data_IF_535036568374
#
_entry.id   IF_535036568374
#
_cell.length_a   1.000
_cell.length_b   1.000
_cell.length_c   1.000
_cell.angle_alpha   90.00
_cell.angle_beta   90.00
_cell.angle_gamma   90.00
#
_symmetry.space_group_name_H-M   'P 1'
#
loop_
_entity.id
_entity.type
_entity.pdbx_description
1 polymer ?
#
# COMPACT_ATOMS: atom_id res chain seq x y z
N UNK A 1 -15.82 0.91 -17.90
CA UNK A 1 -14.79 1.99 -18.12
C UNK A 1 -13.32 1.05 -18.59
N UNK A 2 -13.25 1.17 -17.06
CA UNK A 2 -11.69 0.34 -17.11
C UNK A 2 -11.28 -0.96 -17.87
N UNK A 3 -11.96 -1.50 -18.06
CA UNK A 3 -11.76 -3.00 -19.23
C UNK A 3 -11.84 -2.52 -20.45
N UNK A 4 -12.37 -1.34 -21.03
CA UNK A 4 -12.54 -1.16 -22.48
C UNK A 4 -11.20 -0.01 -22.38
N UNK A 5 -10.79 0.60 -21.64
CA UNK A 5 -9.47 1.46 -21.65
C UNK A 5 -8.58 0.65 -21.94
N UNK A 6 -8.20 -0.15 -20.98
CA UNK A 6 -7.33 -1.55 -20.61
C UNK A 6 -7.07 -1.97 -22.22
N UNK A 7 -8.31 -2.45 -22.77
CA UNK A 7 -8.19 -2.88 -23.76
C UNK A 7 -7.20 -2.05 -25.22
N UNK A 8 -7.40 -1.06 -24.82
CA UNK A 8 -6.84 0.05 -25.48
C UNK A 8 -5.34 0.01 -25.70
N UNK A 9 -4.71 0.37 -24.23
CA UNK A 9 -4.02 0.83 -23.66
C UNK A 9 -2.76 -0.19 -23.23
N UNK A 10 -2.83 -1.17 -22.81
CA UNK A 10 -2.37 -2.38 -22.30
C UNK A 10 -1.28 -2.66 -23.39
N UNK A 11 0.39 -2.27 -22.78
CA UNK A 11 1.50 -2.93 -22.98
C UNK A 11 2.22 -4.08 -21.60
N UNK A 12 2.07 -5.25 -22.15
CA UNK A 12 2.70 -5.98 -21.32
C UNK A 12 4.13 -6.58 -22.30
N UNK A 13 5.02 -6.21 -21.10
CA UNK A 13 6.30 -6.31 -21.21
C UNK A 13 6.53 -7.37 -20.46
N UNK A 14 6.93 -8.88 -20.44
CA UNK A 14 7.65 -10.14 -20.16
C UNK A 14 8.79 -9.78 -19.18
N UNK A 15 9.27 -9.72 -18.30
CA UNK A 15 10.63 -9.34 -17.99
C UNK A 15 11.32 -10.64 -17.83
N UNK A 16 12.56 -10.65 -19.05
CA UNK A 16 13.30 -11.16 -19.20
C UNK A 16 14.18 -12.22 -18.19
N UNK A 17 14.41 -13.28 -18.73
CA UNK A 17 14.18 -14.29 -17.18
C UNK A 17 13.91 -14.39 -16.20
N UNK A 18 13.02 -13.92 -16.00
CA UNK A 18 11.97 -14.32 -14.75
C UNK A 18 10.51 -14.72 -14.95
N UNK A 19 9.53 -14.48 -15.77
CA UNK A 19 8.63 -14.24 -16.14
C UNK A 19 8.22 -15.82 -16.17
N UNK A 20 7.39 -16.71 -15.44
CA UNK A 20 7.07 -17.57 -15.25
C UNK A 20 7.92 -18.79 -14.80
N UNK A 21 9.41 -18.39 -14.44
CA UNK A 21 9.83 -18.90 -13.94
C UNK A 21 9.82 -19.35 -12.38
N UNK A 22 9.13 -18.52 -11.42
CA UNK A 22 9.12 -19.11 -10.62
C UNK A 22 7.28 -19.60 -10.18
N UNK A 23 7.58 -20.32 -9.40
CA UNK A 23 6.15 -21.23 -9.14
C UNK A 23 5.71 -21.35 -8.01
N UNK A 24 4.46 -20.93 -8.14
CA UNK A 24 3.46 -20.90 -6.41
C UNK A 24 3.10 -22.49 -6.14
N UNK A 25 3.56 -23.02 -5.22
CA UNK A 25 3.28 -24.56 -4.94
C UNK A 25 1.75 -24.28 -3.26
N UNK A 26 0.89 -25.54 -3.62
CA UNK A 26 0.54 -25.67 -2.26
C UNK A 26 0.95 -25.14 -0.85
N UNK A 27 0.50 -24.71 0.17
CA UNK A 27 -0.59 -24.32 0.51
C UNK A 27 -1.16 -22.97 -0.34
N UNK A 28 -0.45 -22.10 -0.53
CA UNK A 28 0.10 -20.50 -1.22
C UNK A 28 -1.34 -20.43 -2.32
N UNK A 29 -1.13 -21.48 -2.95
CA UNK A 29 -2.43 -21.83 -4.27
C UNK A 29 -2.53 -23.48 -4.22
N UNK A 30 -3.65 -23.76 -4.61
CA UNK A 30 -4.58 -25.19 -4.55
C UNK A 30 -3.54 -25.97 -5.74
N UNK A 31 -3.43 -24.95 -7.49
CA UNK A 31 -2.14 -25.98 -7.98
C UNK A 31 -0.95 -25.31 -8.11
N UNK A 32 0.40 -26.24 -8.67
CA UNK A 32 1.34 -25.67 -8.71
C UNK A 32 1.29 -24.31 -10.25
N UNK A 33 0.93 -22.97 -10.04
CA UNK A 33 1.18 -22.10 -10.86
C UNK A 33 2.49 -21.27 -10.87
N UNK A 34 2.35 -21.33 -12.40
CA UNK A 34 3.97 -20.08 -12.84
C UNK A 34 3.76 -18.74 -12.56
N UNK A 35 4.46 -18.15 -11.65
CA UNK A 35 3.70 -16.91 -11.27
C UNK A 35 4.43 -16.33 -12.58
N UNK A 36 3.77 -15.01 -13.38
CA UNK A 36 3.49 -14.36 -14.40
C UNK A 36 4.37 -12.71 -13.49
N UNK A 37 5.85 -12.50 -14.45
CA UNK A 37 6.56 -11.60 -13.93
C UNK A 37 6.71 -10.92 -15.34
N UNK A 38 5.31 -9.71 -15.30
CA UNK A 38 4.84 -9.02 -16.55
C UNK A 38 4.83 -7.69 -16.09
N UNK A 39 5.46 -6.73 -16.83
CA UNK A 39 5.17 -5.39 -16.27
C UNK A 39 4.04 -5.60 -17.29
N UNK A 40 3.07 -4.76 -16.54
CA UNK A 40 1.79 -3.83 -17.18
C UNK A 40 1.93 -2.42 -17.45
N UNK A 41 2.31 -2.20 -18.86
CA UNK A 41 2.20 -0.15 -18.75
C UNK A 41 1.05 0.01 -19.31
N UNK A 42 -0.11 0.23 -18.30
CA UNK A 42 -1.78 1.03 -18.92
C UNK A 42 -1.58 2.20 -18.60
N UNK A 43 -1.44 3.25 -19.34
CA UNK A 43 -1.34 4.43 -19.21
C UNK A 43 -2.47 5.50 -18.97
N UNK A 44 -3.60 4.64 -19.98
CA UNK A 44 -4.89 5.56 -19.30
C UNK A 44 -5.71 4.93 -19.14
N UNK A 45 -5.53 4.02 -17.94
CA UNK A 45 -6.37 3.49 -16.63
C UNK A 45 -5.20 3.75 -15.51
N UNK A 46 -4.23 4.38 -16.00
CA UNK A 46 -3.31 5.07 -14.64
C UNK A 46 -3.99 6.04 -13.88
N UNK A 47 -4.34 5.65 -12.34
CA UNK A 47 -4.55 6.97 -11.74
C UNK A 47 -3.78 8.28 -12.10
N UNK A 48 -2.75 8.36 -12.24
CA UNK A 48 -2.13 9.48 -12.37
C UNK A 48 -2.49 10.05 -13.47
N UNK A 49 -2.58 9.52 -14.75
CA UNK A 49 -3.46 10.32 -16.06
C UNK A 49 -4.37 10.92 -16.09
N UNK A 50 -5.39 10.33 -14.85
CA UNK A 50 -6.75 11.04 -14.55
C UNK A 50 -6.27 12.31 -14.00
N UNK A 51 -5.26 12.12 -13.06
CA UNK A 51 -4.94 13.21 -12.07
C UNK A 51 -4.31 14.61 -13.35
N UNK A 52 -3.61 14.00 -13.70
CA UNK A 52 -2.52 14.84 -14.76
C UNK A 52 -3.50 15.52 -16.06
N UNK A 53 -4.31 14.91 -16.12
CA UNK A 53 -5.84 15.79 -16.81
C UNK A 53 -6.63 16.53 -16.38
N UNK A 54 -6.78 16.14 -15.15
CA UNK A 54 -7.56 16.91 -13.58
C UNK A 54 -6.74 18.22 -13.70
N UNK A 55 -5.36 18.63 -13.62
CA UNK A 55 -4.54 18.95 -13.41
C UNK A 55 -4.55 20.37 -14.47
N UNK A 56 -4.09 19.49 -15.56
CA UNK A 56 -4.28 20.68 -16.78
C UNK A 56 -5.43 21.50 -17.03
N UNK A 57 -6.72 20.47 -17.22
CA UNK A 57 -7.87 21.24 -17.08
C UNK A 57 -8.24 22.21 -16.04
N UNK A 58 -7.72 22.05 -15.14
CA UNK A 58 -7.83 23.18 -13.85
C UNK A 58 -7.00 24.24 -14.30
N UNK A 59 -5.85 24.02 -14.76
CA UNK A 59 -4.67 24.65 -15.31
C UNK A 59 -5.68 25.78 -16.65
N UNK A 60 -5.68 25.15 -17.49
CA UNK A 60 -6.55 25.99 -18.15
C UNK A 60 -7.70 26.66 -17.97
N UNK A 61 -8.45 26.14 -16.74
CA UNK A 61 -9.64 27.37 -16.39
C UNK A 61 -9.15 28.05 -15.64
N UNK A 62 -7.47 28.26 -14.84
CA UNK A 62 -7.17 28.58 -14.16
C UNK A 62 -5.95 30.18 -14.52
N UNK A 63 -6.61 29.96 -16.30
CA UNK A 63 -5.95 30.69 -17.15
C UNK A 63 -4.56 30.42 -17.11
N UNK A 64 -3.97 29.31 -16.94
CA UNK A 64 -1.99 29.73 -16.77
C UNK A 64 -1.93 29.23 -18.63
N UNK A 65 -1.20 29.56 -18.97
CA UNK A 65 -0.27 29.40 -20.18
C UNK A 65 0.61 28.12 -19.93
N UNK A 66 0.58 27.37 -21.05
CA UNK A 66 1.37 26.20 -20.71
C UNK A 66 2.27 26.03 -20.50
N UNK A 67 3.33 27.10 -20.89
CA UNK A 67 4.70 27.06 -20.07
C UNK A 67 4.40 27.69 -18.70
N UNK A 68 3.90 27.98 -18.09
CA UNK A 68 3.65 28.18 -16.54
C UNK A 68 3.50 26.85 -16.06
N UNK A 69 2.24 25.94 -16.88
CA UNK A 69 2.24 24.97 -16.11
C UNK A 69 3.40 23.85 -16.85
N UNK A 70 4.02 23.98 -17.47
CA UNK A 70 5.16 22.97 -17.54
C UNK A 70 6.36 23.70 -16.84
N UNK A 71 6.64 24.56 -16.41
CA UNK A 71 7.54 24.58 -15.33
C UNK A 71 7.20 24.72 -13.84
N UNK A 72 5.85 24.38 -13.56
CA UNK A 72 5.32 24.20 -12.57
C UNK A 72 5.85 22.76 -12.30
N UNK A 73 5.51 22.03 -13.38
CA UNK A 73 5.32 20.42 -13.29
C UNK A 73 6.77 20.13 -13.23
N UNK A 74 8.03 20.91 -13.97
CA UNK A 74 9.33 20.53 -13.89
C UNK A 74 9.60 20.74 -12.52
N UNK A 75 9.12 21.80 -11.95
CA UNK A 75 9.47 22.34 -10.40
C UNK A 75 9.23 21.22 -9.28
N UNK A 76 8.05 20.44 -9.45
CA UNK A 76 7.33 19.44 -8.78
C UNK A 76 8.45 18.06 -8.84
N UNK A 77 8.77 17.94 -10.00
CA UNK A 77 9.45 16.60 -10.82
C UNK A 77 11.11 16.73 -10.04
N UNK A 78 11.67 18.20 -9.58
CA UNK A 78 12.77 18.44 -9.30
C UNK A 78 12.54 17.93 -7.56
N UNK A 79 11.35 18.73 -7.19
CA UNK A 79 11.02 18.71 -5.90
C UNK A 79 11.06 17.09 -4.99
N UNK A 80 10.41 16.85 -5.93
CA UNK A 80 9.71 14.75 -5.80
C UNK A 80 10.79 14.17 -5.98
N UNK A 81 12.08 14.16 -6.68
CA UNK A 81 12.69 13.21 -7.73
C UNK A 81 13.37 12.16 -6.25
N UNK A 82 13.64 12.58 -4.97
CA UNK A 82 14.23 11.88 -3.56
C UNK A 82 13.31 10.49 -3.61
N UNK A 83 11.73 11.30 -3.19
CA UNK A 83 10.84 10.39 -3.27
C UNK A 83 10.33 9.60 -4.17
N UNK A 84 10.89 9.81 -5.48
CA UNK A 84 10.48 8.95 -6.22
C UNK A 84 11.21 7.98 -6.78
N UNK A 85 12.42 8.33 -6.17
CA UNK A 85 13.64 6.87 -5.71
C UNK A 85 13.50 5.96 -4.80
N UNK A 86 12.56 6.68 -3.36
CA UNK A 86 12.52 5.94 -2.91
C UNK A 86 11.16 5.03 -3.12
N UNK A 87 10.37 5.50 -3.43
CA UNK A 87 9.20 4.81 -3.93
C UNK A 87 9.58 3.75 -5.01
N UNK A 88 10.41 3.75 -5.60
CA UNK A 88 11.01 3.21 -6.92
C UNK A 88 11.72 1.86 -5.82
N UNK A 89 12.71 2.12 -4.70
CA UNK A 89 13.31 1.05 -4.58
C UNK A 89 12.71 0.26 -3.34
N UNK A 90 12.09 0.56 -2.82
CA UNK A 90 10.28 -0.30 -1.97
C UNK A 90 9.70 -1.07 -2.77
N UNK A 91 9.36 -0.52 -3.86
CA UNK A 91 8.24 -1.18 -5.22
C UNK A 91 9.30 -2.52 -5.86
N UNK A 92 10.79 -2.19 -5.49
CA UNK A 92 11.75 -3.54 -6.34
C UNK A 92 11.98 -4.61 -5.08
N UNK A 93 12.00 -3.97 -3.69
CA UNK A 93 12.25 -4.76 -2.64
C UNK A 93 10.86 -5.51 -2.81
N UNK A 94 9.56 -4.84 -2.92
CA UNK A 94 8.08 -5.82 -2.53
C UNK A 94 7.84 -6.85 -3.84
N UNK A 95 8.71 -6.50 -5.37
CA UNK A 95 8.84 -7.39 -6.12
C UNK A 95 10.04 -8.49 -5.78
N UNK A 96 10.65 -8.39 -5.04
CA UNK A 96 11.97 -9.09 -4.38
C UNK A 96 11.34 -10.08 -3.53
N UNK A 97 10.79 -9.67 -2.41
CA UNK A 97 10.13 -10.21 -1.18
C UNK A 97 8.95 -11.21 -1.51
N UNK A 98 7.96 -10.65 -2.70
CA UNK A 98 7.19 -11.47 -3.26
C UNK A 98 8.48 -12.91 -3.95
N UNK A 99 8.49 -12.35 -5.37
CA UNK A 99 9.32 -13.60 -5.77
C UNK A 99 10.21 -14.22 -5.10
N UNK A 100 10.86 -13.85 -3.98
CA UNK A 100 11.36 -15.09 -3.31
C UNK A 100 10.56 -15.78 -2.10
N UNK A 101 9.38 -16.14 -2.48
CA UNK A 101 8.53 -16.34 -1.46
C UNK A 101 8.47 -15.77 -0.26
N UNK A 102 9.12 -14.89 0.16
CA UNK A 102 8.85 -14.38 2.00
C UNK A 102 7.71 -13.94 2.09
N UNK A 103 6.84 -13.23 1.37
CA UNK A 103 5.69 -12.84 1.39
C UNK A 103 4.58 -13.83 1.59
N UNK A 104 4.97 -15.06 1.18
CA UNK A 104 4.25 -16.39 1.24
C UNK A 104 4.50 -17.41 2.33
N UNK A 105 6.02 -17.11 3.23
CA UNK A 105 6.34 -17.81 4.26
C UNK A 105 5.91 -17.22 5.36
N UNK A 106 5.87 -15.47 5.61
CA UNK A 106 5.26 -14.87 6.30
C UNK A 106 3.82 -15.09 6.47
N UNK A 107 2.87 -15.17 5.49
CA UNK A 107 1.58 -15.39 5.52
C UNK A 107 1.30 -16.84 6.26
N UNK A 108 1.82 -17.46 5.43
CA UNK A 108 1.42 -19.12 5.86
C UNK A 108 1.68 -18.78 7.43
N UNK A 109 2.59 -18.18 7.94
CA UNK A 109 2.90 -18.44 9.44
C UNK A 109 1.91 -17.38 10.67
N UNK A 110 1.41 -16.54 9.46
CA UNK A 110 0.33 -15.39 9.82
C UNK A 110 -0.95 -16.04 10.16
N UNK A 111 -1.08 -16.54 9.34
CA UNK A 111 -2.43 -17.48 9.51
C UNK A 111 -2.65 -18.72 10.30
N UNK A 112 -1.92 -18.96 10.81
CA UNK A 112 -1.89 -19.73 12.33
C UNK A 112 -2.10 -19.01 13.12
N UNK A 113 -2.27 -17.70 13.24
CA UNK A 113 -3.13 -17.18 14.42
C UNK A 113 -4.64 -17.08 14.46
N UNK A 114 -5.30 -17.84 13.31
CA UNK A 114 -6.28 -18.16 13.40
C UNK A 114 -7.30 -17.01 13.39
N UNK A 115 -8.58 -17.52 14.31
CA UNK A 115 -9.64 -15.92 14.48
C UNK A 115 -9.00 -14.87 14.52
N UNK A 116 -7.88 -14.47 15.55
CA UNK A 116 -6.95 -13.22 15.74
C UNK A 116 -6.34 -12.97 14.51
N UNK A 117 -5.82 -13.45 13.59
CA UNK A 117 -5.72 -12.80 11.61
C UNK A 117 -6.20 -11.44 11.47
N UNK A 118 -7.43 -11.17 11.48
CA UNK A 118 -7.68 -9.82 11.48
C UNK A 118 -7.31 -8.71 11.96
N UNK A 119 -6.78 -8.81 13.53
CA UNK A 119 -6.68 -7.71 14.31
C UNK A 119 -5.38 -7.88 14.18
N UNK A 120 -3.94 -8.83 14.37
CA UNK A 120 -3.17 -9.02 14.09
C UNK A 120 -2.59 -8.41 12.57
N UNK A 121 -3.31 -8.65 11.40
CA UNK A 121 -3.05 -8.40 10.06
C UNK A 121 -3.07 -6.54 9.95
N UNK A 122 -4.27 -5.82 10.84
CA UNK A 122 -4.32 -4.99 10.87
C UNK A 122 -3.13 -3.78 11.13
N UNK A 123 -2.96 -4.83 12.54
CA UNK A 123 -1.59 -4.37 13.44
C UNK A 123 -0.22 -4.30 12.93
N UNK A 124 -0.05 -5.26 11.57
CA UNK A 124 0.96 -5.94 10.95
C UNK A 124 0.63 -4.09 9.57
N UNK A 125 -0.44 -3.80 9.21
CA UNK A 125 -0.17 -2.93 8.32
C UNK A 125 -0.05 -1.77 9.32
N UNK A 126 -0.15 -1.05 10.10
CA UNK A 126 0.41 -0.32 11.51
C UNK A 126 1.61 -0.22 11.70
N UNK A 127 2.23 -1.45 11.94
CA UNK A 127 3.64 -1.56 12.10
C UNK A 127 4.24 -1.25 10.89
N UNK A 128 4.18 -1.80 9.41
CA UNK A 128 4.54 -1.78 8.50
C UNK A 128 4.81 -0.01 8.10
N UNK A 129 3.82 0.69 8.39
CA UNK A 129 3.73 2.55 7.99
C UNK A 129 4.42 2.80 8.85
N UNK A 130 4.58 2.59 10.28
CA UNK A 130 5.13 3.38 11.24
C UNK A 130 6.90 2.93 11.02
N UNK A 131 7.35 2.31 10.44
CA UNK A 131 8.33 1.79 9.84
C UNK A 131 9.02 2.63 8.45
N UNK A 132 8.34 2.50 7.85
CA UNK A 132 8.15 2.74 6.26
C UNK A 132 7.90 3.94 6.23
N UNK A 133 7.46 5.36 6.77
CA UNK A 133 6.75 6.47 6.59
C UNK A 133 5.19 6.49 5.80
N UNK A 134 5.22 5.47 5.13
CA UNK A 134 4.36 5.46 3.56
C UNK A 134 3.61 4.32 3.28
N UNK A 135 2.26 4.37 3.29
CA UNK A 135 0.91 3.62 2.99
C UNK A 135 1.11 2.44 2.00
N UNK A 136 1.41 3.42 0.77
CA UNK A 136 1.92 2.69 -0.55
C UNK A 136 3.01 1.70 -0.55
N UNK A 137 3.95 2.23 0.17
CA UNK A 137 5.45 1.00 0.70
C UNK A 137 4.86 0.39 1.35
N UNK A 138 4.05 0.21 2.47
CA UNK A 138 3.96 -0.95 3.20
C UNK A 138 2.63 -1.66 2.61
N UNK A 139 1.92 -1.28 1.69
CA UNK A 139 1.22 -2.00 0.70
C UNK A 139 1.46 -2.57 -0.15
N UNK A 140 2.76 -2.27 -0.55
CA UNK A 140 3.46 -3.08 -1.72
C UNK A 140 4.49 -4.20 -0.90
N UNK A 141 5.29 -3.94 0.46
CA UNK A 141 5.63 -5.31 1.57
C UNK A 141 5.10 -6.04 2.11
N UNK A 142 3.51 -5.67 2.29
CA UNK A 142 2.88 -6.58 3.22
C UNK A 142 1.86 -6.59 2.40
N UNK A 143 0.99 -6.23 1.46
CA UNK A 143 -0.13 -6.62 0.77
C UNK A 143 -0.35 -7.69 0.24
N UNK A 144 0.64 -8.45 -0.20
CA UNK A 144 0.59 -9.77 -0.82
C UNK A 144 0.21 -10.59 0.12
N UNK A 145 1.58 -10.64 1.13
CA UNK A 145 1.08 -10.97 2.67
C UNK A 145 -0.28 -11.43 3.37
N UNK A 146 -1.06 -10.29 3.11
CA UNK A 146 -2.35 -9.59 3.66
C UNK A 146 -3.04 -10.75 2.64
N UNK A 147 -2.96 -10.56 1.39
CA UNK A 147 -3.70 -11.14 0.68
C UNK A 147 -3.59 -12.86 0.83
N UNK A 148 -2.57 -13.46 0.76
CA UNK A 148 -2.32 -14.88 1.21
C UNK A 148 -2.89 -15.36 1.98
N UNK A 149 -2.40 -14.54 3.69
CA UNK A 149 -3.14 -15.03 4.66
C UNK A 149 -4.76 -14.97 5.11
N UNK A 150 -5.03 -13.94 4.28
CA UNK A 150 -7.45 -14.08 4.17
C UNK A 150 -7.06 -15.37 3.22
N UNK A 151 -6.60 -15.18 1.87
CA UNK A 151 -6.86 -16.70 1.49
C UNK A 151 -7.10 -18.13 2.06
N UNK A 152 -5.84 -18.33 2.53
CA UNK A 152 -5.98 -19.39 3.98
C UNK A 152 -6.55 -19.51 4.83
N UNK A 153 -7.13 -18.57 5.45
CA UNK A 153 -8.10 -18.57 6.39
C UNK A 153 -9.30 -18.25 5.82
N UNK A 154 -9.44 -18.07 4.88
CA UNK A 154 -11.11 -18.04 4.32
C UNK A 154 -11.64 -16.72 4.18
N UNK A 155 -11.21 -15.58 4.31
CA UNK A 155 -11.24 -14.57 4.88
C UNK A 155 -11.57 -13.59 3.70
N UNK A 156 -11.91 -12.74 3.34
CA UNK A 156 -12.01 -11.11 2.15
C UNK A 156 -10.48 -11.05 1.79
N UNK A 157 -9.59 -11.35 0.63
CA UNK A 157 -8.83 -10.87 0.55
C UNK A 157 -8.68 -8.85 0.42
N UNK A 158 -9.55 -8.91 -0.12
CA UNK A 158 -10.58 -6.79 -0.39
C UNK A 158 -10.04 -6.82 1.20
N UNK A 159 -10.66 -7.34 2.29
CA UNK A 159 -10.93 -6.67 3.41
C UNK A 159 -9.60 -7.12 4.14
N UNK A 160 -8.72 -7.66 3.89
CA UNK A 160 -7.43 -7.99 4.95
C UNK A 160 -6.55 -6.81 3.91
N UNK A 161 -6.58 -6.79 3.06
CA UNK A 161 -5.82 -5.76 2.22
C UNK A 161 -6.13 -3.92 2.80
N UNK A 162 -7.05 -3.98 2.45
CA UNK A 162 -8.06 -2.09 3.56
C UNK A 162 -7.39 -2.46 4.76
N UNK A 163 -7.27 -3.32 5.45
CA UNK A 163 -6.85 -3.47 6.93
C UNK A 163 -5.65 -2.94 6.87
N UNK A 164 -4.49 -3.55 6.18
CA UNK A 164 -3.21 -3.30 5.83
C UNK A 164 -3.19 -1.48 5.53
N UNK A 165 -4.17 -1.06 5.01
CA UNK A 165 -3.66 0.36 4.67
C UNK A 165 -4.71 1.17 5.88
N UNK A 166 -5.90 0.51 6.71
CA UNK A 166 -6.36 1.68 7.28
C UNK A 166 -5.54 1.07 9.39
N UNK A 167 -4.89 0.36 9.08
CA UNK A 167 -3.84 0.21 10.27
C UNK A 167 -2.51 0.65 9.93
N UNK A 168 -2.64 1.18 8.55
CA UNK A 168 -1.26 1.65 8.07
C UNK A 168 -1.27 3.39 8.50
N UNK A 169 -2.37 4.19 8.18
CA UNK A 169 -2.28 5.30 8.59
C UNK A 169 -2.36 5.60 10.20
N UNK A 170 -3.06 4.54 11.10
CA UNK A 170 -2.30 4.97 12.62
C UNK A 170 -0.96 4.70 12.81
N UNK A 171 -0.06 3.98 11.73
CA UNK A 171 1.07 3.79 12.19
C UNK A 171 1.62 5.20 11.67
N UNK A 172 1.24 5.65 10.59
CA UNK A 172 2.11 6.95 10.33
C UNK A 172 1.73 8.54 11.89
N UNK A 173 1.02 8.27 12.27
CA UNK A 173 1.23 9.30 13.72
C UNK A 173 2.83 9.16 14.26
N UNK A 174 3.28 7.65 14.05
CA UNK A 174 4.29 7.52 14.71
C UNK A 174 5.65 7.30 14.22
N UNK A 175 6.00 7.69 12.82
CA UNK A 175 6.52 7.66 11.72
C UNK A 175 7.36 8.61 12.01
N UNK A 176 8.79 8.14 11.85
CA UNK A 176 10.05 9.68 12.22
C UNK A 176 9.90 10.59 11.08
N UNK A 177 9.29 10.54 9.95
CA UNK A 177 9.50 11.36 8.71
C UNK A 177 8.53 12.59 9.11
N UNK A 178 7.15 12.10 9.46
CA UNK A 178 5.99 12.61 9.94
C UNK A 178 6.31 13.77 11.49
N UNK A 179 6.59 12.98 12.23
CA UNK A 179 7.43 13.93 13.63
C UNK A 179 8.24 14.78 13.03
N UNK A 180 9.44 14.72 12.43
CA UNK A 180 9.91 16.09 12.12
C UNK A 180 9.42 16.84 11.36
N UNK A 181 8.74 16.70 10.70
CA UNK A 181 8.10 17.39 9.96
C UNK A 181 6.73 17.96 10.60
N UNK A 182 6.04 17.24 11.50
CA UNK A 182 5.19 18.58 12.54
C UNK A 182 5.72 19.21 13.62
N UNK A 183 7.12 18.44 14.17
CA UNK A 183 8.14 19.94 14.78
C UNK A 183 8.72 20.86 13.94
N UNK A 184 9.05 20.62 12.57
CA UNK A 184 9.62 21.71 11.75
C UNK A 184 8.09 23.24 11.53
N UNK A 185 7.01 22.34 11.30
CA UNK A 185 5.84 23.25 10.85
C UNK A 185 5.34 24.08 12.38
N UNK A 186 5.34 23.38 13.42
CA UNK A 186 5.64 24.10 14.72
C UNK A 186 6.28 25.01 15.28
N UNK A 187 7.56 25.01 14.68
CA UNK A 187 8.71 25.35 15.16
C UNK A 187 8.93 24.93 16.75
N UNK A 188 8.69 23.63 16.74
CA UNK A 188 9.41 22.92 18.09
C UNK A 188 10.03 22.06 17.94
N UNK A 189 11.13 22.18 17.98
CA UNK A 189 13.00 22.08 17.51
C UNK A 189 13.28 21.17 18.63
N UNK A 190 13.56 19.99 18.13
CA UNK A 190 14.69 18.95 19.31
C UNK A 190 13.41 18.28 20.19
N UNK A 191 12.31 18.52 20.07
CA UNK A 191 10.88 18.04 21.12
C UNK A 191 10.58 16.53 20.09
N UNK A 192 10.60 15.89 19.05
CA UNK A 192 10.12 15.11 18.57
C UNK A 192 10.27 13.90 19.20
N UNK A 193 10.78 13.46 20.27
CA UNK A 193 10.94 12.72 21.62
C UNK A 193 9.29 13.09 22.61
N UNK A 194 9.52 13.82 22.22
CA UNK A 194 7.98 14.40 23.34
C UNK A 194 6.55 14.17 22.84
N UNK A 195 6.56 14.82 21.43
CA UNK A 195 5.61 14.09 20.26
C UNK A 195 5.31 12.85 20.04
N UNK A 196 6.42 12.18 20.15
CA UNK A 196 6.50 10.60 19.66
C UNK A 196 6.16 9.54 20.96
N UNK A 197 6.44 10.58 22.21
CA UNK A 197 5.89 9.88 23.62
C UNK A 197 4.53 10.05 23.62
N UNK A 198 3.76 11.25 23.62
CA UNK A 198 2.57 11.68 23.70
C UNK A 198 1.52 10.81 22.11
N UNK A 199 1.83 10.52 21.08
CA UNK A 199 1.46 10.08 19.92
C UNK A 199 1.33 8.60 19.95
N UNK A 200 2.35 7.86 20.38
CA UNK A 200 2.54 6.65 20.54
C UNK A 200 1.27 5.95 21.20
N UNK A 201 1.06 5.94 22.31
CA UNK A 201 -0.67 5.72 22.93
C UNK A 201 -1.46 5.85 22.02
N UNK A 202 -2.32 7.18 21.51
CA UNK A 202 -2.91 7.33 20.33
C UNK A 202 -3.07 6.81 19.27
N UNK A 203 -1.59 6.58 18.83
CA UNK A 203 -1.68 5.60 17.38
C UNK A 203 -1.89 4.18 17.82
N UNK A 204 -1.33 3.74 19.06
CA UNK A 204 -1.19 2.34 19.50
C UNK A 204 -2.96 2.12 19.65
N UNK A 205 -3.61 3.36 20.15
CA UNK A 205 -5.16 2.90 20.55
C UNK A 205 -6.17 2.95 19.49
N UNK A 206 -5.68 3.85 18.77
CA UNK A 206 -6.36 3.64 17.21
C UNK A 206 -6.33 2.36 16.89
N UNK A 207 -5.31 2.47 16.00
CA UNK A 207 -4.73 1.10 15.42
C UNK A 207 -5.52 -0.47 15.98
N UNK A 208 -5.75 -0.41 17.65
CA UNK A 208 -5.93 -1.76 17.90
C UNK A 208 -7.77 -1.41 18.13
N UNK A 209 -8.27 -0.07 17.55
CA UNK A 209 -9.68 -0.22 17.34
C UNK A 209 -9.74 -0.54 16.11
N UNK A 210 -9.19 0.32 15.39
CA UNK A 210 -9.55 -0.41 14.17
C UNK A 210 -9.11 -1.70 13.65
N UNK A 211 -8.40 -2.59 14.36
CA UNK A 211 -8.09 -4.26 14.26
C UNK A 211 -9.73 -4.81 14.69
N UNK A 212 -10.11 -3.89 15.54
CA UNK A 212 -11.24 -4.85 16.58
C UNK A 212 -12.10 -4.50 15.54
N UNK A 213 -12.59 -3.28 14.82
CA UNK A 213 -13.45 -3.43 13.98
C UNK A 213 -13.41 -4.43 12.71
N UNK A 214 -11.92 -4.48 11.97
CA UNK A 214 -11.82 -4.95 10.94
C UNK A 214 -12.31 -6.96 11.18
N UNK A 215 -11.71 -6.92 12.58
CA UNK A 215 -12.33 -8.39 13.38
C UNK A 215 -13.66 -8.35 13.29
N UNK A 216 -14.58 -7.73 13.78
CA UNK A 216 -15.88 -7.64 13.92
C UNK A 216 -16.41 -7.60 12.64
N UNK A 217 -15.97 -6.98 11.26
CA UNK A 217 -16.41 -6.93 9.61
C UNK A 217 -15.80 -8.49 9.02
N UNK A 218 -14.87 -9.26 9.58
CA UNK A 218 -14.05 -10.56 9.85
C UNK A 218 -15.43 -11.62 9.81
N UNK A 219 -16.36 -11.74 11.28
CA UNK A 219 -17.05 -12.55 11.72
C UNK A 219 -18.33 -11.88 12.31
N UNK A 220 -18.56 -10.96 12.97
CA UNK A 220 -19.68 -10.50 13.59
C UNK A 220 -20.93 -9.84 12.46
N UNK A 221 -21.98 -10.20 12.40
CA UNK A 221 -23.23 -9.53 11.65
C UNK A 221 -23.57 -8.81 12.52
N UNK A 222 -23.59 -7.43 12.28
CA UNK A 222 -23.93 -7.29 10.53
C UNK A 222 -22.82 -6.90 10.10
N UNK A 223 -21.94 -6.33 10.78
CA UNK A 223 -20.56 -6.01 10.16
C UNK A 223 -20.09 -6.32 8.91
N UNK A 224 -20.44 -7.92 8.62
CA UNK A 224 -20.14 -8.39 7.72
C UNK A 224 -20.51 -7.87 6.07
N UNK A 225 -21.93 -7.27 6.30
CA UNK A 225 -22.41 -6.61 5.13
C UNK A 225 -21.78 -5.47 4.63
N UNK A 226 -20.78 -4.81 5.43
CA UNK A 226 -20.01 -3.86 5.21
C UNK A 226 -18.86 -4.39 4.18
N UNK A 227 -18.49 -5.83 3.87
CA UNK A 227 -17.31 -5.94 3.39
C UNK A 227 -17.75 -6.72 2.03
N UNK A 228 -17.00 -5.96 0.79
CA UNK A 228 -17.51 -6.39 -0.57
C UNK A 228 -16.63 -8.00 -0.40
N UNK A 229 -17.67 -8.51 -0.99
CA UNK A 229 -17.17 -10.13 -1.49
C UNK A 229 -16.95 -10.39 -2.91
#
# INVERSE_FOLDING_TARGET
VKAFLDGLSIVRVPVPGLDKLIFRMPPVVTQPTAEAAVFTFNWLTFTGTGIFLAAVASGLLMSFSPRQLLRAYGRTLKRVRFSLLTVAAMLSLGYVTRYSGLDATLGLAFARTGIFYPFFGTMLGWLGVALTGSDTSSNVLFGSLQKISAEQLGLSPVLMASANSAGGVMGKMIDAQSIVVASTATRWYGHEGEILRYVFFHSLALAALMGLLVFLQAYVFPFTLLVVK
#
